data_IF_343468071929
#
_entry.id   IF_343468071929
#
_cell.length_a   1.000
_cell.length_b   1.000
_cell.length_c   1.000
_cell.angle_alpha   90.00
_cell.angle_beta   90.00
_cell.angle_gamma   90.00
#
_symmetry.space_group_name_H-M   'P 1'
#
loop_
_entity.id
_entity.type
_entity.pdbx_description
1 polymer ?
#
# COMPACT_ATOMS: atom_id res chain seq x y z
N UNK A 1 -7.05 9.25 -11.23
CA UNK A 1 -6.70 7.92 -11.48
C UNK A 1 -7.45 6.59 -11.41
N UNK A 2 -8.05 5.56 -12.09
CA UNK A 2 -8.99 4.76 -11.87
C UNK A 2 -8.62 3.94 -10.72
N UNK A 3 -9.60 3.28 -9.61
CA UNK A 3 -8.66 2.21 -8.96
C UNK A 3 -7.63 0.84 -9.16
N UNK A 4 -8.62 0.57 -10.95
CA UNK A 4 -8.18 -0.69 -11.22
C UNK A 4 -6.31 -0.65 -11.94
N UNK A 5 -5.82 0.45 -12.46
CA UNK A 5 -4.96 1.43 -12.74
C UNK A 5 -4.00 1.40 -11.34
N UNK A 6 -4.24 1.40 -10.16
CA UNK A 6 -3.81 2.00 -9.17
C UNK A 6 -3.46 0.90 -9.01
N UNK A 7 -4.40 -0.25 -8.68
CA UNK A 7 -3.66 -1.69 -7.98
C UNK A 7 -3.12 -2.38 -8.81
N UNK A 8 -2.61 -2.30 -9.97
CA UNK A 8 -2.11 -2.49 -11.85
C UNK A 8 -0.51 -1.69 -10.79
N UNK A 9 -0.54 -0.57 -10.40
CA UNK A 9 0.61 -0.18 -9.96
C UNK A 9 1.15 -0.52 -8.67
N UNK A 10 0.50 -0.86 -8.06
CA UNK A 10 0.47 -1.61 -6.53
C UNK A 10 1.34 -3.18 -6.70
N UNK A 11 0.72 -3.74 -7.99
CA UNK A 11 1.03 -4.97 -8.55
C UNK A 11 2.69 -4.88 -9.03
N UNK A 12 2.97 -3.76 -9.70
CA UNK A 12 4.54 -3.74 -10.19
C UNK A 12 5.63 -3.12 -9.09
N UNK A 13 5.33 -2.73 -8.10
CA UNK A 13 5.83 -2.62 -6.74
C UNK A 13 6.43 -3.45 -6.01
N UNK A 14 5.05 -4.42 -5.58
CA UNK A 14 5.36 -5.38 -5.12
C UNK A 14 6.01 -6.36 -5.72
N UNK A 15 6.90 -6.73 -6.76
CA UNK A 15 8.08 -7.31 -7.62
C UNK A 15 9.33 -7.03 -6.73
N UNK A 16 9.51 -5.71 -5.98
CA UNK A 16 10.66 -5.02 -5.68
C UNK A 16 10.66 -5.08 -4.24
N UNK A 17 9.74 -6.00 -3.81
CA UNK A 17 9.80 -6.54 -2.28
C UNK A 17 11.20 -7.30 -1.94
N UNK A 18 11.71 -7.05 -0.90
CA UNK A 18 12.70 -7.66 0.15
C UNK A 18 12.12 -8.58 1.07
N UNK A 19 11.85 -9.78 0.67
CA UNK A 19 11.17 -11.05 1.73
C UNK A 19 12.04 -11.68 2.06
N UNK A 20 13.17 -11.91 2.14
CA UNK A 20 13.81 -13.18 2.48
C UNK A 20 13.37 -14.75 3.58
N UNK A 21 12.64 -13.37 4.91
CA UNK A 21 11.71 -14.21 6.08
C UNK A 21 10.32 -14.71 6.03
N UNK A 22 9.61 -13.88 5.46
CA UNK A 22 8.02 -14.45 5.16
C UNK A 22 7.74 -15.19 4.24
N UNK A 23 8.70 -14.65 2.83
CA UNK A 23 8.35 -15.17 1.24
C UNK A 23 6.80 -14.78 1.02
N UNK A 24 5.87 -13.69 1.42
CA UNK A 24 5.32 -12.67 1.55
C UNK A 24 5.16 -11.15 0.63
N UNK A 25 5.29 -11.14 -0.59
CA UNK A 25 5.36 -10.13 -1.18
C UNK A 25 4.23 -8.79 -1.10
N UNK A 26 4.27 -7.40 -0.32
CA UNK A 26 3.52 -6.59 -0.56
C UNK A 26 3.57 -5.62 -1.14
N UNK A 27 2.47 -4.77 -2.44
CA UNK A 27 3.22 -3.92 -2.74
C UNK A 27 2.01 -2.66 -2.72
N UNK A 28 2.28 -1.09 -2.45
CA UNK A 28 1.58 0.31 -2.35
C UNK A 28 1.51 0.87 -3.36
N UNK A 29 0.64 1.56 -3.74
CA UNK A 29 0.59 2.57 -4.72
C UNK A 29 -0.32 3.53 -4.08
N UNK A 30 0.33 4.59 -3.81
CA UNK A 30 -0.21 5.70 -2.81
C UNK A 30 -0.52 6.90 -4.26
N UNK A 31 -1.68 7.32 -3.72
CA UNK A 31 -2.16 8.55 -4.74
C UNK A 31 -2.26 9.75 -4.32
N UNK A 32 -1.26 10.90 -4.51
CA UNK A 32 -1.78 12.26 -3.91
C UNK A 32 -2.66 13.01 -4.69
N UNK A 33 -3.21 14.01 -4.02
CA UNK A 33 -4.26 14.79 -4.37
C UNK A 33 -4.07 15.97 -5.41
N UNK A 34 -2.46 16.01 -5.76
CA UNK A 34 -1.76 16.41 -7.21
C UNK A 34 -1.21 15.72 -7.78
N UNK A 35 -2.02 14.33 -8.06
CA UNK A 35 -1.92 13.58 -8.94
C UNK A 35 -0.73 12.39 -9.28
N UNK A 36 -0.12 12.29 -8.19
CA UNK A 36 1.50 11.50 -8.24
C UNK A 36 1.18 10.54 -7.46
N UNK A 37 2.14 9.47 -8.18
CA UNK A 37 1.90 8.34 -7.54
C UNK A 37 2.99 7.78 -7.11
N UNK A 38 2.72 7.22 -5.78
CA UNK A 38 4.65 6.76 -5.03
C UNK A 38 3.91 5.03 -4.98
N UNK A 39 5.10 4.52 -5.05
CA UNK A 39 5.27 3.19 -5.15
C UNK A 39 5.82 2.53 -3.85
N UNK A 40 5.19 1.98 -3.13
CA UNK A 40 6.13 1.03 -1.89
C UNK A 40 6.02 -0.11 -2.00
N UNK A 41 6.95 -0.89 -1.23
CA UNK A 41 7.12 -2.39 -1.12
C UNK A 41 7.38 -3.08 0.27
N UNK A 42 7.23 -4.16 0.81
CA UNK A 42 7.47 -4.44 2.02
C UNK A 42 9.20 -4.59 1.83
N UNK A 43 9.80 -4.51 3.21
CA UNK A 43 11.47 -4.43 3.31
C UNK A 43 11.96 -4.99 4.99
N UNK A 44 11.72 -6.62 4.52
CA UNK A 44 11.79 -7.27 5.79
C UNK A 44 13.82 -6.99 6.07
N UNK A 45 13.64 -7.09 7.69
CA UNK A 45 15.31 -7.40 7.99
C UNK A 45 15.25 -8.32 9.27
N UNK A 46 16.29 -9.17 9.43
CA UNK A 46 16.70 -9.78 10.38
C UNK A 46 16.52 -8.97 11.66
N UNK A 47 16.45 -8.05 11.80
CA UNK A 47 16.10 -7.33 13.24
C UNK A 47 14.53 -7.05 12.84
N UNK A 48 13.96 -7.33 13.41
CA UNK A 48 12.13 -7.39 13.15
C UNK A 48 12.17 -5.84 13.33
N UNK A 49 12.66 -5.30 14.04
CA UNK A 49 12.22 -3.43 14.34
C UNK A 49 12.60 -2.56 12.89
N UNK A 50 13.50 -2.89 12.34
CA UNK A 50 13.60 -1.85 10.97
C UNK A 50 12.94 -2.44 9.66
N UNK A 51 11.96 -3.51 9.85
CA UNK A 51 10.93 -4.55 9.02
C UNK A 51 10.11 -3.11 8.73
N UNK A 52 9.86 -3.09 7.43
CA UNK A 52 9.07 -1.40 6.96
C UNK A 52 7.92 -1.96 5.86
N UNK A 53 6.68 -1.84 6.28
CA UNK A 53 5.54 -1.99 5.54
C UNK A 53 5.23 -1.41 4.21
N UNK A 54 5.04 -2.36 3.03
CA UNK A 54 4.58 -1.87 1.78
C UNK A 54 3.98 -0.16 1.74
N UNK A 55 2.69 0.48 2.40
CA UNK A 55 2.02 1.25 2.78
C UNK A 55 3.17 2.21 3.56
N UNK A 56 4.08 1.97 4.36
CA UNK A 56 4.92 3.18 4.94
C UNK A 56 5.97 3.18 4.50
N UNK A 57 6.38 2.23 3.28
CA UNK A 57 7.40 3.16 2.08
C UNK A 57 6.98 3.90 1.17
N UNK A 58 5.81 3.55 1.01
CA UNK A 58 5.18 4.78 -0.07
C UNK A 58 4.61 6.11 0.54
N UNK A 59 4.48 6.01 1.75
CA UNK A 59 4.15 7.53 3.13
C UNK A 59 5.55 7.81 3.33
N UNK A 60 6.20 7.88 3.48
CA UNK A 60 7.47 7.76 4.09
C UNK A 60 8.17 8.45 2.85
N UNK A 61 8.54 7.95 1.71
CA UNK A 61 8.80 8.41 0.48
C UNK A 61 8.47 9.69 -0.13
N UNK A 62 6.65 9.69 0.02
CA UNK A 62 6.00 10.84 -0.26
C UNK A 62 6.04 12.15 0.99
N UNK A 63 6.02 11.79 1.77
CA UNK A 63 6.50 12.54 3.03
C UNK A 63 7.42 13.31 2.70
N UNK A 64 8.62 12.92 2.33
CA UNK A 64 9.68 12.73 2.12
C UNK A 64 10.27 13.92 1.19
N UNK A 65 9.26 14.17 -0.03
CA UNK A 65 9.38 15.01 -0.63
C UNK A 65 8.43 15.95 -1.01
N UNK A 66 7.90 15.96 0.32
CA UNK A 66 6.85 17.31 0.65
C UNK A 66 5.77 16.88 0.26
N UNK A 67 4.93 15.94 0.12
CA UNK A 67 3.84 15.63 -0.05
C UNK A 67 3.09 15.79 1.27
N UNK A 68 1.43 16.27 1.42
CA UNK A 68 0.73 16.06 2.35
C UNK A 68 -0.62 15.73 2.59
N UNK A 69 -0.64 15.36 1.35
CA UNK A 69 -2.62 15.87 1.05
C UNK A 69 -2.79 14.23 -0.02
N UNK A 70 -3.57 13.30 0.60
CA UNK A 70 -3.44 12.32 -0.62
C UNK A 70 -4.89 11.66 -0.25
N UNK A 71 -4.97 11.06 -1.36
CA UNK A 71 -6.13 10.57 -1.82
C UNK A 71 -7.07 9.37 -1.56
N UNK A 72 -6.14 8.38 -1.94
CA UNK A 72 -6.15 7.26 -1.74
C UNK A 72 -4.71 6.15 -1.92
N UNK A 73 -5.05 5.15 -1.41
CA UNK A 73 -3.90 3.89 -1.54
C UNK A 73 -4.47 2.67 -1.73
N UNK A 74 -3.87 2.16 -3.10
CA UNK A 74 -3.94 0.29 -3.50
C UNK A 74 -3.01 -0.40 -2.55
N UNK A 75 -3.38 -1.47 -2.30
CA UNK A 75 -2.38 -2.27 -1.75
C UNK A 75 -3.10 -3.59 -2.06
N UNK A 76 -1.42 -4.72 -1.94
CA UNK A 76 -1.91 -6.16 -2.81
C UNK A 76 -0.58 -6.75 -2.48
N UNK A 77 -0.97 -7.96 -1.90
CA UNK A 77 -0.29 -8.95 -1.54
C UNK A 77 -0.41 -10.50 -1.52
N UNK A 78 0.68 -11.25 -1.51
CA UNK A 78 0.94 -12.32 -1.97
C UNK A 78 1.74 -13.03 -1.91
N UNK A 79 2.09 -14.07 -1.57
CA UNK A 79 3.60 -15.43 -1.90
C UNK A 79 4.11 -14.71 -3.23
N UNK A 80 5.42 -15.07 -2.76
CA UNK A 80 6.59 -14.65 -4.17
C UNK A 80 6.03 -15.85 -4.92
N UNK A 81 5.92 -15.10 -6.25
CA UNK A 81 5.45 -16.52 -7.36
C UNK A 81 3.79 -16.47 -7.33
N UNK A 82 3.00 -15.73 -6.82
CA UNK A 82 1.71 -16.07 -6.73
C UNK A 82 0.82 -14.73 -7.20
N UNK A 83 -0.33 -14.46 -7.50
CA UNK A 83 -0.92 -14.07 -8.14
C UNK A 83 -1.47 -12.98 -6.85
N UNK A 84 -1.61 -12.05 -6.94
CA UNK A 84 -2.12 -10.71 -5.69
C UNK A 84 -3.21 -10.58 -6.31
N UNK A 85 -4.08 -11.61 -5.46
CA UNK A 85 -5.71 -11.27 -6.05
C UNK A 85 -6.57 -11.50 -4.93
N UNK A 86 -6.54 -11.93 -3.61
CA UNK A 86 -6.95 -12.07 -2.59
C UNK A 86 -6.64 -10.62 -2.03
N UNK A 87 -8.15 -9.58 -0.73
CA UNK A 87 -7.46 -8.71 -0.19
C UNK A 87 -6.34 -9.25 0.87
N UNK A 88 -5.37 -7.69 0.77
CA UNK A 88 -4.32 -7.77 1.80
C UNK A 88 -4.54 -6.55 2.39
N UNK A 89 -5.26 -6.33 4.01
CA UNK A 89 -5.70 -5.12 4.43
C UNK A 89 -4.17 -4.26 5.31
N UNK A 90 -3.76 -3.86 5.37
CA UNK A 90 -3.13 -2.74 5.89
C UNK A 90 -3.19 -3.22 7.60
N UNK A 91 -1.55 -3.42 8.00
CA UNK A 91 -1.37 -3.80 9.22
C UNK A 91 -2.11 -2.84 10.40
N UNK A 92 -2.07 -2.56 11.87
CA UNK A 92 -2.32 -1.74 12.55
C UNK A 92 -1.22 -0.27 12.40
N UNK A 93 0.20 -0.64 12.74
CA UNK A 93 1.08 0.48 12.38
C UNK A 93 0.85 1.10 11.55
N UNK A 94 0.54 0.49 10.37
CA UNK A 94 0.22 1.18 8.70
C UNK A 94 -0.88 2.35 8.99
N UNK A 95 -1.55 1.54 9.55
CA UNK A 95 -3.38 2.35 9.78
C UNK A 95 -3.04 3.76 10.61
N UNK A 96 -2.10 3.75 11.47
CA UNK A 96 -1.82 4.94 12.71
C UNK A 96 -0.89 5.78 11.71
N UNK A 97 -0.28 5.47 10.67
CA UNK A 97 0.87 6.37 10.05
C UNK A 97 -0.25 7.04 8.96
N UNK A 98 -1.42 6.50 8.76
CA UNK A 98 -2.32 7.30 7.45
C UNK A 98 -3.34 7.80 8.29
N UNK A 99 -3.34 7.85 9.65
CA UNK A 99 -4.67 8.29 10.41
C UNK A 99 -3.85 9.96 10.78
N UNK A 100 -2.44 9.84 10.53
CA UNK A 100 -1.68 11.20 10.80
C UNK A 100 -1.86 11.98 9.98
N UNK A 101 -1.85 11.69 8.43
CA UNK A 101 -1.83 12.31 7.39
C UNK A 101 -2.83 12.76 6.52
N UNK A 102 -4.00 11.67 6.73
CA UNK A 102 -5.17 11.35 6.24
C UNK A 102 -6.27 12.01 6.79
N UNK A 103 -7.81 11.86 6.24
CA UNK A 103 -8.70 12.47 6.88
C UNK A 103 -9.66 11.19 6.71
N UNK A 104 -9.61 10.24 7.96
CA UNK A 104 -10.47 8.86 7.55
C UNK A 104 -11.68 8.35 6.80
N UNK A 105 -12.62 9.64 6.86
CA UNK A 105 -13.76 9.62 6.29
C UNK A 105 -13.71 9.78 4.85
N UNK A 106 -12.80 9.90 4.44
CA UNK A 106 -12.09 11.00 2.78
C UNK A 106 -11.02 9.58 2.32
N UNK A 107 -10.01 9.27 2.85
CA UNK A 107 -9.08 9.21 2.71
C UNK A 107 -9.53 6.91 1.99
N UNK A 108 -9.56 6.86 0.42
CA UNK A 108 -9.92 5.40 0.47
C UNK A 108 -8.67 4.43 0.12
N UNK A 109 -8.85 3.33 0.93
CA UNK A 109 -7.82 2.02 0.41
C UNK A 109 -8.63 1.40 -0.47
N UNK A 110 -7.67 1.14 -1.34
CA UNK A 110 -8.46 -0.43 -2.36
C UNK A 110 -7.89 -1.41 -2.31
N UNK A 111 -8.25 -2.43 -2.11
CA UNK A 111 -8.01 -3.85 -2.07
C UNK A 111 -8.10 -4.76 -3.06
N UNK A 112 -7.69 -5.32 -3.85
CA UNK A 112 -7.79 -6.55 -4.59
C UNK A 112 -8.02 -7.75 -4.10
N UNK A 113 -9.71 -7.81 -4.97
CA UNK A 113 -10.83 -8.56 -4.69
C UNK A 113 -11.56 -9.14 -5.45
N UNK A 114 -9.80 -10.11 -6.40
CA UNK A 114 -10.33 -11.10 -6.80
C UNK A 114 -9.18 -11.05 -8.40
N UNK A 115 -9.60 -11.10 -9.41
CA UNK A 115 -7.98 -11.13 -11.19
C UNK A 115 -8.69 -9.66 -10.95
N UNK A 116 -9.87 -9.28 -11.75
CA UNK A 116 -10.22 -7.87 -12.22
C UNK A 116 -11.00 -6.91 -11.33
N UNK A 117 -11.36 -7.33 -10.51
CA UNK A 117 -11.99 -6.10 -8.91
C UNK A 117 -11.58 -5.80 -7.88
N UNK A 118 -12.14 -5.42 -7.60
CA UNK A 118 -11.56 -4.28 -5.96
C UNK A 118 -12.80 -4.00 -5.60
N UNK A 119 -11.99 -3.86 -3.82
CA UNK A 119 -13.37 -3.41 -2.97
C UNK A 119 -12.63 -2.01 -2.67
N UNK A 120 -13.34 -1.09 -2.35
CA UNK A 120 -12.97 -0.02 -2.00
C UNK A 120 -13.39 0.67 -0.64
N UNK A 121 -12.48 0.64 0.28
CA UNK A 121 -13.06 1.24 1.70
C UNK A 121 -12.18 2.31 2.16
N UNK A 122 -12.98 3.51 2.91
CA UNK A 122 -12.76 4.52 3.94
C UNK A 122 -12.00 3.81 5.35
N UNK A 123 -10.85 4.38 5.17
CA UNK A 123 -10.06 4.29 6.37
C UNK A 123 -10.33 4.27 8.01
N UNK A 124 -11.67 4.60 8.00
CA UNK A 124 -12.21 4.49 9.38
C UNK A 124 -13.20 3.43 9.26
N UNK A 125 -13.46 3.33 8.17
CA UNK A 125 -14.21 1.37 8.02
C UNK A 125 -13.82 0.11 8.02
N UNK A 126 -11.91 0.61 8.36
CA UNK A 126 -11.33 -0.52 8.25
C UNK A 126 -11.27 -1.00 9.99
#
# INVERSE_FOLDING_TARGET
MDNLKLLEEAKKARLKAYTPYSNFKVGAALLTKSGKVYLGCNIENATYTPTNCAERTAFFKAVSEGEREFEKIAIVGAKDGEDANEMCAPCGVCRQVMMEFCNPKEFQIILADGENTCRVMTLEEL
#
